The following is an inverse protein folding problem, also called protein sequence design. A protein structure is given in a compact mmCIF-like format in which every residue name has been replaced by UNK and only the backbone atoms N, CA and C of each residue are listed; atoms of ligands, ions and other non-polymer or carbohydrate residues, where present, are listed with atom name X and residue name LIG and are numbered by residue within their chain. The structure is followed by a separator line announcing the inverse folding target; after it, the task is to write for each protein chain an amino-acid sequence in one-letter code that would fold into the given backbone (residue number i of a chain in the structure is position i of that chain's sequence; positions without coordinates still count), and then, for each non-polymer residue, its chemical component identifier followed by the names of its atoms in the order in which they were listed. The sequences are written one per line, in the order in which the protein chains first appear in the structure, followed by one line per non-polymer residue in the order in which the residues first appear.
data_IF_238900379881
#
_entry.id   IF_238900379881
#
_cell.length_a   1.000
_cell.length_b   1.000
_cell.length_c   1.000
_cell.angle_alpha   90.00
_cell.angle_beta   90.00
_cell.angle_gamma   90.00
#
_symmetry.space_group_name_H-M   'P 1'
#
loop_
_entity.id
_entity.type
_entity.pdbx_description
1 polymer ?
#
# COMPACT_ATOMS: atom_id res chain seq x y z
N UNK A 1 32.74 -19.84 39.27
CA UNK A 1 31.88 -19.87 37.64
C UNK A 1 30.25 -20.39 37.38
N UNK A 2 29.44 -20.38 37.69
CA UNK A 2 28.53 -21.49 37.14
C UNK A 2 28.37 -21.61 35.77
N UNK A 3 28.19 -22.55 35.06
CA UNK A 3 27.93 -22.51 33.74
C UNK A 3 26.59 -22.52 33.22
N UNK A 4 26.44 -21.09 32.36
CA UNK A 4 25.22 -20.87 32.12
C UNK A 4 24.44 -22.19 30.89
N UNK A 5 23.35 -22.63 31.56
CA UNK A 5 22.77 -23.70 30.83
C UNK A 5 22.32 -23.18 29.69
N UNK A 6 22.78 -24.23 28.49
CA UNK A 6 22.71 -23.92 27.00
C UNK A 6 20.90 -23.37 26.92
N UNK A 7 20.18 -23.78 27.49
CA UNK A 7 18.66 -23.01 27.56
C UNK A 7 18.77 -21.75 27.80
N UNK A 8 19.34 -21.01 29.01
CA UNK A 8 19.42 -19.80 29.37
C UNK A 8 20.43 -19.07 27.92
N UNK A 9 21.39 -19.85 27.71
CA UNK A 9 22.11 -19.14 26.43
C UNK A 9 21.20 -18.44 25.17
N UNK A 10 20.66 -19.70 24.78
CA UNK A 10 19.91 -19.53 23.43
C UNK A 10 18.69 -18.59 23.94
N UNK A 11 18.46 -18.49 25.25
CA UNK A 11 17.38 -17.35 25.51
C UNK A 11 17.88 -15.78 25.24
N UNK A 12 18.88 -15.53 25.82
CA UNK A 12 19.80 -14.80 25.59
C UNK A 12 20.26 -13.83 24.45
N UNK A 13 20.63 -15.27 23.62
CA UNK A 13 20.76 -15.13 21.84
C UNK A 13 19.64 -14.84 21.36
N UNK A 14 18.38 -15.43 21.73
CA UNK A 14 17.05 -14.43 20.95
C UNK A 14 16.74 -13.22 21.48
N UNK A 15 16.68 -13.04 22.66
CA UNK A 15 16.42 -11.60 23.05
C UNK A 15 17.26 -10.57 22.41
N UNK A 16 18.44 -10.29 22.09
CA UNK A 16 19.42 -9.89 21.76
C UNK A 16 18.88 -9.82 20.09
N UNK A 17 18.99 -11.35 19.61
CA UNK A 17 18.68 -11.07 17.87
C UNK A 17 17.25 -9.98 17.61
N UNK A 18 16.38 -10.24 18.70
CA UNK A 18 15.15 -9.57 18.38
C UNK A 18 15.01 -8.22 18.29
N UNK A 19 16.09 -7.49 19.92
CA UNK A 19 15.83 -6.20 19.98
C UNK A 19 16.78 -6.06 19.10
N UNK A 20 18.17 -6.47 18.31
CA UNK A 20 18.49 -6.02 17.25
C UNK A 20 17.72 -5.64 16.35
N UNK A 21 17.02 -6.51 15.78
CA UNK A 21 16.26 -6.48 14.49
C UNK A 21 15.33 -5.41 14.87
N UNK A 22 14.58 -5.16 15.93
CA UNK A 22 13.82 -3.98 16.33
C UNK A 22 14.39 -3.06 15.86
N UNK A 23 15.46 -1.99 16.32
CA UNK A 23 16.30 -1.50 16.32
C UNK A 23 16.62 -0.90 14.82
N UNK A 24 17.18 -1.98 14.00
CA UNK A 24 17.33 -2.23 12.30
C UNK A 24 16.46 -1.61 12.21
N UNK A 25 14.93 -1.76 11.89
CA UNK A 25 13.52 -2.06 11.56
C UNK A 25 13.35 -0.69 11.83
N UNK A 26 13.76 0.30 13.37
CA UNK A 26 13.35 1.15 13.23
C UNK A 26 14.21 2.55 12.76
N UNK A 27 15.46 1.96 12.30
CA UNK A 27 16.35 2.74 11.41
C UNK A 27 15.93 2.84 10.19
N UNK A 28 15.47 1.52 9.70
CA UNK A 28 15.06 1.54 8.36
C UNK A 28 13.80 1.96 8.03
N UNK A 29 12.63 2.62 9.07
CA UNK A 29 11.75 3.05 8.65
C UNK A 29 12.03 4.64 8.82
N UNK A 30 13.02 5.20 9.37
CA UNK A 30 13.73 6.76 8.65
C UNK A 30 14.23 6.84 7.69
N UNK A 31 14.52 6.05 7.46
CA UNK A 31 14.85 5.98 5.53
C UNK A 31 13.64 5.76 4.96
N UNK A 32 12.86 4.70 4.99
CA UNK A 32 11.73 5.09 4.55
C UNK A 32 10.76 5.96 4.22
N UNK A 33 11.08 6.96 5.61
CA UNK A 33 10.49 8.31 5.80
C UNK A 33 10.59 9.47 4.74
N UNK A 34 12.27 9.14 3.95
CA UNK A 34 12.97 10.04 3.14
C UNK A 34 12.18 9.07 1.90
N UNK A 35 12.09 8.47 1.53
CA UNK A 35 11.51 7.55 0.51
C UNK A 35 10.29 7.90 0.04
N UNK A 36 9.67 8.11 1.14
CA UNK A 36 7.67 8.11 1.05
C UNK A 36 7.80 9.85 0.56
N UNK A 37 8.77 10.99 0.72
CA UNK A 37 8.90 11.90 0.54
C UNK A 37 9.04 12.72 -0.67
N UNK A 38 10.65 12.11 -0.71
CA UNK A 38 11.68 12.19 -1.55
C UNK A 38 10.96 11.60 -3.47
N UNK A 39 11.07 10.81 -3.69
CA UNK A 39 10.73 9.83 -4.56
C UNK A 39 9.72 10.48 -5.57
N UNK A 40 8.60 10.56 -4.76
CA UNK A 40 7.39 11.02 -5.58
C UNK A 40 7.77 12.73 -6.60
N UNK A 41 8.60 13.20 -5.76
CA UNK A 41 9.07 14.48 -6.31
C UNK A 41 10.19 14.41 -7.15
N UNK A 42 10.87 12.95 -7.22
CA UNK A 42 11.53 12.98 -7.84
C UNK A 42 13.85 13.52 -7.39
N UNK A 43 13.28 13.86 -5.94
CA UNK A 43 14.63 14.35 -5.14
C UNK A 43 15.71 12.95 -5.32
N UNK A 44 16.69 13.55 -5.12
CA UNK A 44 17.95 12.52 -4.35
C UNK A 44 17.78 11.61 -3.33
N UNK A 45 17.64 10.81 -3.07
CA UNK A 45 18.01 9.77 -1.42
C UNK A 45 19.31 10.20 -0.68
N UNK A 46 20.31 11.00 -1.60
CA UNK A 46 21.20 10.61 -1.21
C UNK A 46 22.01 12.06 -0.67
N UNK A 47 22.49 12.89 -1.78
CA UNK A 47 22.70 14.11 -1.50
C UNK A 47 21.53 15.01 -0.77
N UNK A 48 20.90 15.52 -0.19
CA UNK A 48 20.34 16.31 0.18
C UNK A 48 19.96 16.19 1.70
N UNK A 49 20.48 16.60 2.87
CA UNK A 49 20.31 16.58 3.69
C UNK A 49 18.92 16.90 4.50
N UNK A 50 18.43 16.39 5.52
CA UNK A 50 17.74 16.62 6.24
C UNK A 50 17.15 18.14 6.99
N UNK A 51 16.46 18.67 6.74
CA UNK A 51 16.60 19.75 7.59
C UNK A 51 14.63 20.34 7.65
N UNK A 52 14.59 21.13 8.64
CA UNK A 52 13.61 21.61 9.28
C UNK A 52 12.30 22.05 8.10
N UNK A 53 11.34 21.56 8.05
CA UNK A 53 10.79 22.45 6.82
C UNK A 53 10.14 23.62 7.00
N UNK A 54 10.35 24.03 8.71
CA UNK A 54 9.56 25.38 8.26
C UNK A 54 10.94 26.99 9.10
N UNK A 55 12.31 26.34 9.10
CA UNK A 55 13.16 26.96 9.58
C UNK A 55 14.74 26.73 8.39
N UNK A 56 13.91 25.89 7.67
CA UNK A 56 15.47 25.70 6.70
C UNK A 56 16.63 24.58 7.63
N UNK A 57 16.48 25.03 8.90
CA UNK A 57 17.97 24.54 9.62
C UNK A 57 18.01 23.17 9.28
N UNK A 58 19.42 22.75 8.77
CA UNK A 58 20.17 21.24 8.80
C UNK A 58 20.00 20.63 9.95
N UNK A 59 19.31 19.78 10.02
CA UNK A 59 19.12 18.61 11.41
C UNK A 59 20.59 18.20 11.86
N UNK A 60 20.96 18.23 12.98
CA UNK A 60 22.00 17.74 13.25
C UNK A 60 22.00 16.35 13.75
N UNK A 61 22.84 15.24 13.49
CA UNK A 61 23.37 13.60 13.19
C UNK A 61 22.37 13.05 14.49
N UNK A 62 22.71 13.65 15.80
CA UNK A 62 22.26 13.49 16.87
C UNK A 62 20.83 13.50 16.66
N UNK A 63 20.14 14.27 16.57
CA UNK A 63 18.79 14.84 16.45
C UNK A 63 17.84 13.49 15.15
N UNK A 64 18.90 12.87 14.58
CA UNK A 64 18.05 11.92 13.67
C UNK A 64 17.88 10.91 14.13
N UNK A 65 18.37 10.36 14.97
CA UNK A 65 18.22 9.01 15.88
C UNK A 65 16.80 8.54 16.20
N UNK A 66 16.25 7.51 14.93
CA UNK A 66 15.01 7.50 14.99
C UNK A 66 13.97 6.95 16.34
N UNK A 67 13.12 7.53 16.25
CA UNK A 67 12.05 7.68 17.67
C UNK A 67 12.68 8.39 18.71
N UNK A 68 13.76 8.27 19.37
CA UNK A 68 14.35 8.70 20.51
C UNK A 68 14.65 10.63 20.43
N UNK A 69 14.87 11.02 19.25
CA UNK A 69 14.66 12.13 18.94
C UNK A 69 14.11 12.98 18.95
N UNK A 70 12.55 12.06 18.41
CA UNK A 70 11.59 13.00 18.63
C UNK A 70 10.79 12.89 19.84
N UNK A 71 11.09 12.12 20.75
CA UNK A 71 10.25 12.05 22.14
C UNK A 71 11.48 13.09 23.34
N UNK A 72 12.59 12.82 22.89
CA UNK A 72 13.75 13.84 23.40
C UNK A 72 13.62 15.21 22.97
N UNK A 73 12.97 15.77 22.52
CA UNK A 73 12.54 17.12 21.23
C UNK A 73 10.98 16.90 21.81
N UNK A 74 10.13 16.21 22.18
CA UNK A 74 8.90 16.32 22.69
C UNK A 74 8.22 17.14 21.27
N UNK A 75 8.34 16.54 19.69
CA UNK A 75 7.84 17.00 18.86
C UNK A 75 8.30 17.99 18.28
N UNK A 76 9.23 18.49 18.76
CA UNK A 76 9.19 20.50 18.04
C UNK A 76 11.16 20.39 17.30
N UNK A 77 11.17 21.24 16.72
CA UNK A 77 12.46 21.49 15.99
C UNK A 77 13.45 22.06 17.05
N UNK A 78 14.65 21.63 17.41
CA UNK A 78 15.56 22.30 18.22
C UNK A 78 15.88 23.72 18.11
N UNK A 79 15.75 24.10 16.56
CA UNK A 79 16.27 25.47 16.73
C UNK A 79 15.03 26.75 16.33
N UNK A 80 13.87 26.02 15.88
CA UNK A 80 13.22 27.02 15.68
C UNK A 80 11.21 26.73 16.66
N UNK A 81 11.44 25.89 17.23
CA UNK A 81 10.26 25.26 17.93
C UNK A 81 9.32 25.09 17.39
N UNK A 82 9.20 24.57 15.61
CA UNK A 82 8.24 24.33 15.13
C UNK A 82 7.88 22.70 15.15
N UNK A 83 6.38 22.30 15.25
CA UNK A 83 5.93 21.31 15.41
C UNK A 83 6.33 20.13 14.75
N UNK A 84 7.01 19.02 14.79
CA UNK A 84 7.36 17.75 13.82
C UNK A 84 6.08 17.28 14.41
N UNK A 85 5.58 16.73 13.06
CA UNK A 85 4.39 15.85 13.00
C UNK A 85 4.76 14.01 13.27
N UNK A 86 3.54 13.59 13.99
CA UNK A 86 4.47 12.54 14.59
C UNK A 86 4.20 11.08 13.72
N UNK A 87 3.66 11.28 12.51
CA UNK A 87 3.89 10.48 11.46
C UNK A 87 5.46 9.74 11.51
N UNK A 88 6.54 10.81 11.33
CA UNK A 88 7.62 10.36 11.11
C UNK A 88 7.95 9.03 12.06
N UNK A 89 7.90 9.60 13.61
CA UNK A 89 8.23 8.64 14.56
C UNK A 89 6.96 7.24 14.65
N UNK A 90 6.36 7.27 14.55
CA UNK A 90 4.75 6.39 13.81
C UNK A 90 5.57 5.66 13.22
N UNK A 91 6.19 5.86 11.75
CA UNK A 91 6.85 4.92 10.94
C UNK A 91 7.91 4.38 10.98
N UNK A 92 8.68 4.73 11.86
CA UNK A 92 9.59 4.64 12.24
C UNK A 92 9.41 3.27 13.35
N UNK A 93 8.77 3.55 14.34
CA UNK A 93 7.89 2.78 15.19
C UNK A 93 7.17 1.03 14.85
N UNK A 94 6.82 1.49 14.10
CA UNK A 94 5.53 0.48 12.92
C UNK A 94 6.43 -0.41 12.14
N UNK A 95 7.69 0.27 11.33
CA UNK A 95 8.67 -0.56 10.71
C UNK A 95 9.46 -1.35 11.72
N UNK A 96 9.68 -0.92 13.02
CA UNK A 96 10.63 -1.60 13.83
C UNK A 96 9.79 -3.18 14.10
N UNK A 97 8.46 -2.65 14.62
CA UNK A 97 7.30 -3.68 15.44
C UNK A 97 7.15 -4.63 14.19
N UNK A 98 7.40 -4.24 13.02
CA UNK A 98 6.78 -5.33 11.61
C UNK A 98 8.09 -6.15 11.41
N UNK A 99 9.54 -5.53 11.44
CA UNK A 99 10.37 -6.36 11.61
C UNK A 99 10.50 -7.65 12.29
N UNK A 100 10.25 -7.23 13.81
CA UNK A 100 10.08 -7.94 14.69
C UNK A 100 8.98 -8.85 14.29
N UNK A 101 7.97 -8.81 14.44
CA UNK A 101 7.11 -9.72 14.08
C UNK A 101 7.27 -10.51 12.92
N UNK A 102 8.06 -10.23 11.84
CA UNK A 102 8.46 -11.12 10.62
C UNK A 102 9.80 -12.07 11.61
N UNK A 103 10.76 -11.72 12.08
CA UNK A 103 11.55 -12.41 12.81
C UNK A 103 10.70 -13.48 14.19
N UNK A 104 10.01 -13.11 14.83
CA UNK A 104 9.38 -14.03 15.34
C UNK A 104 8.61 -14.78 14.75
N UNK A 105 7.41 -14.60 13.70
CA UNK A 105 7.27 -15.97 12.88
C UNK A 105 7.77 -17.10 12.20
N UNK A 106 8.71 -16.04 11.43
CA UNK A 106 10.05 -16.68 10.62
C UNK A 106 11.20 -16.53 10.99
N UNK A 107 11.27 -17.59 12.00
CA UNK A 107 12.78 -17.66 12.54
C UNK A 107 13.80 -18.01 11.83
N UNK A 108 15.00 -17.32 11.83
CA UNK A 108 15.76 -17.24 11.12
C UNK A 108 17.07 -18.58 11.07
N UNK A 109 17.07 -19.33 11.86
CA UNK A 109 17.26 -20.07 11.98
C UNK A 109 16.50 -21.73 11.32
N UNK A 110 15.09 -21.36 11.08
CA UNK A 110 14.29 -22.52 10.37
C UNK A 110 14.61 -21.97 9.02
N UNK A 111 14.04 -20.49 8.69
CA UNK A 111 13.33 -19.94 7.47
C UNK A 111 14.69 -19.17 6.71
N UNK A 112 16.04 -19.00 7.24
CA UNK A 112 17.12 -18.55 6.38
C UNK A 112 16.97 -16.98 6.18
N UNK A 113 17.29 -17.06 4.49
CA UNK A 113 17.16 -15.07 4.51
C UNK A 113 15.98 -15.14 4.23
N UNK A 114 14.97 -15.24 4.13
CA UNK A 114 12.71 -15.88 4.47
C UNK A 114 12.57 -14.08 4.50
N UNK A 115 12.94 -14.12 6.09
CA UNK A 115 12.58 -13.28 6.58
C UNK A 115 13.21 -11.90 6.16
N UNK A 116 14.40 -11.56 5.87
CA UNK A 116 14.97 -10.66 5.38
C UNK A 116 14.29 -10.58 4.04
N UNK A 117 13.89 -10.90 3.46
CA UNK A 117 13.46 -10.79 2.01
C UNK A 117 11.82 -10.50 2.49
N UNK A 118 11.31 -10.98 3.38
CA UNK A 118 10.28 -10.44 3.86
C UNK A 118 9.86 -8.99 4.17
N UNK A 119 10.85 -8.91 5.07
CA UNK A 119 11.03 -7.36 5.59
C UNK A 119 11.66 -6.07 4.58
N UNK A 120 12.34 -6.63 3.34
CA UNK A 120 12.83 -6.31 2.30
C UNK A 120 10.97 -5.72 1.30
N UNK A 121 10.48 -6.55 1.23
CA UNK A 121 9.00 -6.45 0.84
C UNK A 121 8.33 -5.13 1.42
N UNK A 122 7.85 -6.05 2.43
CA UNK A 122 7.08 -5.09 3.40
C UNK A 122 7.60 -3.78 3.82
N UNK A 123 8.85 -3.27 3.81
CA UNK A 123 9.45 -1.99 3.71
C UNK A 123 8.68 -1.34 2.13
N UNK A 124 9.33 -1.70 1.08
CA UNK A 124 8.50 -1.13 -0.03
C UNK A 124 6.98 -0.88 -0.06
N UNK A 125 5.73 -2.23 0.54
CA UNK A 125 4.65 -1.69 1.06
C UNK A 125 4.24 -0.57 1.78
N UNK A 126 5.31 -0.19 3.18
CA UNK A 126 5.24 0.84 3.63
C UNK A 126 5.27 2.15 2.89
N UNK A 127 6.46 2.25 1.95
CA UNK A 127 6.64 3.29 1.05
C UNK A 127 5.34 3.72 0.13
N UNK A 128 4.63 2.52 0.07
CA UNK A 128 3.79 2.52 -1.46
C UNK A 128 2.40 2.89 -0.94
N UNK A 129 2.34 2.35 0.39
CA UNK A 129 0.64 2.81 1.34
C UNK A 129 1.00 4.17 1.68
N UNK A 130 2.23 4.87 2.04
CA UNK A 130 1.88 6.29 2.85
C UNK A 130 2.34 7.11 1.55
N UNK A 131 2.84 6.50 0.25
CA UNK A 131 2.89 7.37 -0.73
C UNK A 131 0.99 7.44 -1.39
N UNK A 132 0.50 6.71 -1.44
CA UNK A 132 -0.86 6.68 -1.85
C UNK A 132 -2.09 7.40 -0.94
N UNK A 133 -1.60 7.31 0.31
CA UNK A 133 -2.13 8.70 0.80
C UNK A 133 -2.22 9.55 0.93
N UNK A 134 -0.55 10.16 0.61
CA UNK A 134 -0.60 11.08 0.25
C UNK A 134 -1.13 11.88 -1.07
N UNK A 135 -0.50 11.08 -1.94
CA UNK A 135 -0.70 12.09 -3.16
C UNK A 135 -2.03 10.94 -4.59
N UNK A 136 -2.40 9.96 -3.85
CA UNK A 136 -3.10 8.66 -4.67
C UNK A 136 -2.22 8.37 -5.70
N UNK A 137 -1.08 8.32 -5.85
CA UNK A 137 -0.12 7.65 -7.02
C UNK A 137 0.70 6.64 -6.12
N UNK A 138 1.16 5.63 -6.86
CA UNK A 138 2.30 5.06 -6.09
C UNK A 138 3.33 5.23 -7.01
N UNK A 139 4.32 5.05 -6.74
CA UNK A 139 5.86 5.24 -7.39
C UNK A 139 6.02 3.77 -8.23
N UNK A 140 6.02 4.05 -9.53
CA UNK A 140 6.78 2.84 -10.15
C UNK A 140 8.33 2.34 -9.88
N UNK A 141 8.99 3.30 -9.47
CA UNK A 141 10.17 2.52 -8.83
C UNK A 141 10.05 1.88 -7.60
N UNK A 142 8.93 2.03 -6.83
CA UNK A 142 8.90 1.14 -5.64
C UNK A 142 7.78 -0.35 -5.97
N UNK A 143 7.24 -0.04 -6.93
CA UNK A 143 6.55 -0.88 -7.11
C UNK A 143 7.71 -2.16 -8.15
N UNK A 144 8.45 -1.25 -8.70
CA UNK A 144 9.85 -1.98 -9.70
C UNK A 144 10.32 -3.20 -8.54
N UNK A 145 10.83 -2.45 -7.31
CA UNK A 145 11.65 -2.87 -6.45
C UNK A 145 10.65 -3.85 -6.06
N UNK A 146 9.44 -3.55 -5.43
CA UNK A 146 8.90 -5.01 -4.48
C UNK A 146 8.54 -6.20 -5.66
N UNK A 147 8.81 -6.10 -6.75
CA UNK A 147 8.35 -7.34 -7.88
C UNK A 147 9.79 -8.08 -7.66
N UNK A 148 11.29 -6.66 -7.63
CA UNK A 148 12.40 -7.58 -7.66
C UNK A 148 12.65 -8.20 -6.51
N UNK A 149 11.98 -7.80 -5.26
CA UNK A 149 12.04 -8.77 -4.31
C UNK A 149 11.63 -9.76 -4.09
N UNK A 150 10.35 -9.88 -5.02
CA UNK A 150 9.48 -10.65 -4.42
C UNK A 150 10.04 -12.41 -5.80
N UNK A 151 10.57 -11.56 -6.90
CA UNK A 151 11.56 -12.53 -7.95
C UNK A 151 12.53 -12.91 -7.15
N UNK A 152 13.20 -12.15 -6.19
CA UNK A 152 14.66 -13.01 -6.02
C UNK A 152 14.50 -13.92 -4.96
N UNK A 153 12.98 -13.20 -3.76
CA UNK A 153 12.94 -14.70 -2.69
C UNK A 153 12.68 -15.87 -3.64
N UNK A 154 12.55 -15.89 -4.60
CA UNK A 154 11.75 -17.08 -5.69
C UNK A 154 13.48 -17.79 -6.15
N UNK A 155 14.26 -17.04 -6.70
CA UNK A 155 15.83 -17.31 -7.43
C UNK A 155 16.45 -17.88 -6.13
N UNK A 156 16.33 -17.48 -4.47
CA UNK A 156 16.86 -18.04 -3.62
C UNK A 156 16.40 -18.98 -3.52
N UNK A 157 15.75 -19.01 -3.29
CA UNK A 157 14.95 -20.84 -3.05
C UNK A 157 15.06 -22.06 -4.08
N UNK A 158 15.13 -21.42 -5.07
CA UNK A 158 16.01 -22.98 -6.08
C UNK A 158 17.16 -22.82 -6.20
N UNK A 159 18.24 -21.76 -5.67
CA UNK A 159 19.49 -22.02 -5.45
C UNK A 159 19.60 -22.61 -4.08
N UNK A 160 18.74 -23.08 -3.18
CA UNK A 160 18.55 -24.03 -2.29
C UNK A 160 19.47 -25.64 -2.23
N UNK A 161 20.07 -25.93 -3.62
CA UNK A 161 19.88 -27.47 -3.76
C UNK A 161 21.78 -27.89 -3.29
N UNK A 162 22.36 -26.94 -3.26
CA UNK A 162 24.09 -26.54 -3.01
C UNK A 162 24.50 -26.20 -1.96
N UNK A 163 23.73 -24.97 -1.28
CA UNK A 163 24.49 -24.99 0.10
C UNK A 163 23.86 -24.02 1.32
N UNK A 164 23.44 -25.16 2.23
CA UNK A 164 23.18 -25.65 3.54
C UNK A 164 22.24 -24.37 4.10
N UNK A 165 21.71 -24.20 5.54
CA UNK A 165 20.72 -23.97 6.04
C UNK A 165 20.92 -22.17 6.25
N UNK A 166 21.35 -21.56 5.26
CA UNK A 166 20.79 -20.04 4.86
C UNK A 166 19.90 -19.76 3.82
N UNK A 167 19.67 -20.83 3.42
CA UNK A 167 18.75 -20.48 2.45
C UNK A 167 17.80 -21.27 2.13
N UNK A 168 16.95 -21.56 3.27
CA UNK A 168 15.47 -22.27 3.87
C UNK A 168 15.00 -21.44 3.35
N UNK A 169 13.49 -21.58 2.62
CA UNK A 169 12.35 -20.32 2.68
C UNK A 169 11.07 -21.37 2.78
N UNK A 170 10.28 -20.55 3.38
CA UNK A 170 8.95 -21.59 3.61
C UNK A 170 8.69 -22.58 2.01
N UNK A 171 8.27 -23.45 1.60
CA UNK A 171 7.73 -24.14 0.40
C UNK A 171 6.89 -23.44 -0.32
N UNK A 172 6.95 -22.24 -0.62
CA UNK A 172 6.06 -21.64 -1.67
C UNK A 172 6.70 -21.79 -2.76
N UNK A 173 5.93 -22.88 -3.65
CA UNK A 173 6.14 -23.62 -4.66
C UNK A 173 6.37 -22.64 -5.63
N UNK A 174 7.18 -22.06 -6.53
CA UNK A 174 7.01 -21.14 -7.34
C UNK A 174 5.86 -20.89 -8.32
N UNK A 175 4.72 -22.62 -8.83
CA UNK A 175 3.55 -22.30 -9.30
C UNK A 175 2.94 -21.60 -8.29
N UNK A 176 2.59 -21.78 -6.53
CA UNK A 176 2.10 -21.11 -6.11
C UNK A 176 2.13 -19.59 -6.21
N UNK A 177 3.29 -19.06 -6.49
CA UNK A 177 3.77 -17.83 -6.54
C UNK A 177 3.15 -17.39 -8.09
N UNK A 178 3.03 -17.89 -9.17
CA UNK A 178 2.85 -17.57 -10.05
C UNK A 178 1.50 -17.33 -10.28
N UNK A 179 0.56 -18.23 -9.40
CA UNK A 179 -0.75 -18.50 -9.59
C UNK A 179 -1.26 -17.29 -8.72
N UNK A 180 -0.67 -17.14 -7.56
CA UNK A 180 -1.13 -15.62 -7.08
C UNK A 180 -0.60 -14.15 -7.59
N UNK A 181 0.00 -14.36 -8.51
CA UNK A 181 0.80 -13.18 -9.36
C UNK A 181 -0.66 -12.94 -9.99
N UNK A 182 -1.21 -13.65 -10.54
CA UNK A 182 -2.26 -13.39 -12.02
C UNK A 182 -3.92 -13.61 -10.96
N UNK A 183 -3.92 -14.15 -9.94
CA UNK A 183 -4.83 -15.00 -9.34
C UNK A 183 -5.82 -13.67 -8.71
N UNK A 184 -5.60 -12.55 -8.35
CA UNK A 184 -6.38 -11.04 -7.70
C UNK A 184 -5.43 -10.05 -8.85
N UNK A 185 -4.71 -9.78 -9.57
CA UNK A 185 -4.56 -8.87 -10.21
C UNK A 185 -5.12 -8.71 -11.51
N UNK A 186 -5.23 -9.74 -12.14
CA UNK A 186 -6.05 -10.57 -13.59
C UNK A 186 -7.70 -10.00 -13.30
N UNK A 187 -7.93 -10.31 -11.95
CA UNK A 187 -9.47 -9.85 -11.84
C UNK A 187 -9.24 -8.32 -11.59
N UNK A 188 -8.92 -7.69 -10.83
CA UNK A 188 -8.57 -6.50 -10.67
C UNK A 188 -8.39 -5.28 -11.69
N UNK A 189 -7.48 -6.17 -12.68
CA UNK A 189 -7.50 -5.09 -14.24
C UNK A 189 -8.61 -5.75 -15.04
N UNK A 190 -9.21 -6.54 -14.68
CA UNK A 190 -10.62 -6.67 -15.70
C UNK A 190 -11.22 -5.45 -15.17
N UNK A 191 -11.73 -5.22 -13.79
CA UNK A 191 -12.31 -4.67 -13.56
C UNK A 191 -12.69 -3.35 -13.66
N UNK A 192 -11.10 -2.94 -13.27
CA UNK A 192 -10.39 -1.23 -13.46
C UNK A 192 -10.53 -1.14 -14.99
N UNK A 193 -10.13 -1.79 -15.66
CA UNK A 193 -10.11 -1.11 -17.46
C UNK A 193 -11.48 -1.78 -18.25
N UNK A 194 -11.72 -2.97 -17.81
CA UNK A 194 -13.29 -3.17 -18.83
C UNK A 194 -14.06 -3.10 -17.91
N UNK A 195 -14.68 -3.48 -16.95
CA UNK A 195 -16.13 -3.17 -16.31
C UNK A 195 -16.13 -1.49 -16.19
N UNK A 196 -15.14 -1.50 -15.47
CA UNK A 196 -15.74 0.48 -14.33
C UNK A 196 -16.03 0.89 -16.17
N UNK A 197 -14.95 0.99 -17.39
CA UNK A 197 -15.27 1.79 -18.36
C UNK A 197 -16.51 1.69 -18.97
N UNK A 198 -16.91 0.49 -19.20
CA UNK A 198 -18.76 0.07 -19.65
C UNK A 198 -19.49 0.47 -18.87
N UNK A 199 -19.65 0.54 -17.39
CA UNK A 199 -20.35 0.99 -16.32
C UNK A 199 -20.65 2.33 -16.58
N UNK A 200 -19.34 3.30 -16.62
CA UNK A 200 -19.38 4.99 -16.85
C UNK A 200 -19.58 5.49 -18.26
N UNK A 201 -19.34 4.22 -19.42
CA UNK A 201 -20.07 4.66 -21.01
C UNK A 201 -21.50 4.42 -20.49
N UNK A 202 -22.35 3.81 -19.63
CA UNK A 202 -23.79 3.49 -19.88
C UNK A 202 -24.42 4.45 -18.77
N UNK A 203 -23.54 5.42 -17.47
CA UNK A 203 -23.71 6.77 -16.94
C UNK A 203 -23.71 8.47 -18.02
N UNK A 204 -22.80 8.01 -18.79
CA UNK A 204 -22.22 8.49 -19.86
C UNK A 204 -23.45 9.00 -21.12
N UNK A 205 -23.98 8.11 -21.01
CA UNK A 205 -24.95 7.78 -22.03
C UNK A 205 -26.41 8.62 -21.75
N UNK A 206 -26.40 7.99 -20.53
CA UNK A 206 -27.76 8.87 -20.01
C UNK A 206 -27.32 9.82 -20.07
N UNK A 207 -26.47 11.03 -19.71
CA UNK A 207 -26.12 12.58 -19.79
C UNK A 207 -26.25 12.47 -21.64
N UNK A 208 -25.51 12.35 -22.19
CA UNK A 208 -26.17 12.29 -23.90
C UNK A 208 -27.37 12.04 -24.03
N UNK A 209 -28.21 11.07 -23.76
CA UNK A 209 -29.34 10.67 -23.68
C UNK A 209 -30.30 12.11 -23.68
N UNK A 210 -29.99 12.80 -22.29
CA UNK A 210 -30.66 14.31 -21.98
C UNK A 210 -30.05 15.33 -23.04
N UNK A 211 -29.12 15.11 -23.09
CA UNK A 211 -28.57 16.32 -24.01
C UNK A 211 -29.25 16.46 -25.64
N UNK A 212 -29.53 15.19 -26.19
CA UNK A 212 -30.17 14.43 -27.37
C UNK A 212 -31.54 15.22 -26.95
N UNK A 213 -32.14 14.68 -25.85
CA UNK A 213 -33.75 15.60 -25.49
C UNK A 213 -33.69 17.12 -25.54
N UNK A 214 -33.09 17.53 -24.69
CA UNK A 214 -32.30 19.08 -25.00
C UNK A 214 -32.22 19.75 -26.59
N UNK A 215 -31.66 19.42 -27.25
CA UNK A 215 -31.23 19.38 -28.41
C UNK A 215 -32.37 19.39 -29.47
N UNK A 216 -33.20 18.20 -29.36
CA UNK A 216 -34.53 17.83 -29.60
C UNK A 216 -35.76 19.15 -29.40
N UNK A 217 -35.83 19.81 -28.38
CA UNK A 217 -36.57 20.38 -27.49
C UNK A 217 -36.31 22.06 -28.32
N UNK A 218 -35.33 22.57 -28.24
CA UNK A 218 -34.05 23.12 -28.54
C UNK A 218 -34.77 24.10 -30.25
N UNK A 219 -34.55 22.84 -31.19
CA UNK A 219 -34.93 22.86 -32.12
C UNK A 219 -37.00 23.00 -32.26
N UNK A 220 -37.57 22.94 -31.32
CA UNK A 220 -39.27 23.16 -31.14
C UNK A 220 -39.65 24.52 -30.89
N UNK A 221 -38.78 24.74 -29.64
CA UNK A 221 -39.03 25.77 -28.98
C UNK A 221 -38.49 27.05 -29.98
N UNK A 222 -39.13 28.29 -30.42
CA UNK A 222 -38.66 29.64 -30.80
C UNK A 222 -37.92 30.31 -29.67
N UNK A 223 -36.81 31.41 -30.58
CA UNK A 223 -36.01 31.94 -30.11
C UNK A 223 -36.41 33.04 -28.59
N UNK A 224 -37.68 33.61 -29.17
CA UNK A 224 -38.24 34.15 -28.06
C UNK A 224 -39.40 33.94 -27.06
N UNK A 225 -38.81 32.61 -26.78
CA UNK A 225 -39.45 32.02 -25.81
C UNK A 225 -38.17 31.83 -24.68
N UNK A 226 -38.83 32.41 -23.49
CA UNK A 226 -38.20 32.20 -22.43
C UNK A 226 -37.65 31.04 -21.69
N UNK A 227 -38.08 30.04 -22.03
CA UNK A 227 -37.84 28.70 -22.18
C UNK A 227 -36.27 28.66 -22.76
N UNK A 228 -36.31 29.23 -24.12
CA UNK A 228 -35.04 28.97 -24.89
C UNK A 228 -33.43 29.08 -24.44
N UNK A 229 -33.54 30.34 -23.71
CA UNK A 229 -32.49 30.87 -22.79
C UNK A 229 -32.33 29.18 -21.83
N UNK A 230 -32.99 29.38 -20.87
CA UNK A 230 -32.73 27.88 -19.74
C UNK A 230 -32.45 26.28 -20.85
N UNK A 231 -32.67 26.29 -21.68
CA UNK A 231 -32.35 24.94 -22.46
C UNK A 231 -30.91 25.13 -23.27
N UNK A 232 -30.67 25.88 -23.64
CA UNK A 232 -29.21 26.88 -24.27
C UNK A 232 -28.50 26.44 -22.87
N UNK A 233 -28.60 27.02 -21.98
CA UNK A 233 -27.59 27.06 -20.63
C UNK A 233 -27.77 25.49 -20.04
N UNK A 234 -28.63 24.60 -19.95
CA UNK A 234 -28.44 23.42 -19.43
C UNK A 234 -27.50 22.65 -20.99
N UNK A 235 -27.74 22.86 -21.86
CA UNK A 235 -27.39 22.19 -23.26
C UNK A 235 -25.75 22.38 -22.78
N UNK A 236 -25.49 23.93 -22.98
CA UNK A 236 -23.80 24.43 -22.25
C UNK A 236 -23.16 23.78 -21.13
N UNK A 237 -23.98 23.57 -20.32
CA UNK A 237 -23.61 22.99 -19.11
C UNK A 237 -23.82 21.43 -19.39
N UNK A 238 -23.84 20.73 -19.96
CA UNK A 238 -24.40 19.27 -20.05
C UNK A 238 -23.07 18.93 -20.57
N UNK A 239 -22.79 20.03 -21.72
CA UNK A 239 -21.46 19.80 -23.23
C UNK A 239 -20.48 19.69 -22.13
N UNK A 240 -20.19 20.91 -21.17
CA UNK A 240 -19.25 21.13 -19.88
C UNK A 240 -18.93 19.81 -19.37
N UNK A 241 -19.91 19.38 -18.70
CA UNK A 241 -19.67 18.40 -17.90
C UNK A 241 -19.67 17.06 -18.34
N UNK A 242 -20.06 16.39 -19.41
CA UNK A 242 -19.61 15.39 -20.90
C UNK A 242 -18.03 15.57 -21.36
N UNK A 243 -17.78 17.01 -21.11
CA UNK A 243 -16.41 17.00 -21.74
C UNK A 243 -15.13 17.20 -20.82
N UNK A 244 -15.44 17.00 -19.72
CA UNK A 244 -14.92 17.41 -18.63
C UNK A 244 -14.67 15.95 -17.54
N UNK A 245 -15.62 15.29 -17.81
CA UNK A 245 -15.09 13.99 -17.18
C UNK A 245 -14.10 13.54 -18.19
N UNK A 246 -13.32 12.95 -16.85
CA UNK A 246 -12.05 12.01 -17.10
C UNK A 246 -12.30 10.90 -17.71
N UNK A 247 -12.07 9.73 -17.99
CA UNK A 247 -11.76 8.44 -18.09
C UNK A 247 -11.80 7.82 -16.83
N UNK A 248 -12.81 7.70 -16.19
CA UNK A 248 -12.84 6.91 -14.47
C UNK A 248 -12.64 5.62 -14.37
N UNK A 249 -11.59 5.21 -14.07
CA UNK A 249 -10.86 3.75 -13.71
C UNK A 249 -11.37 3.19 -12.21
N UNK A 250 -12.06 2.32 -12.55
CA UNK A 250 -12.22 1.49 -10.95
C UNK A 250 -11.18 1.29 -10.24
N UNK A 251 -9.66 0.94 -10.58
CA UNK A 251 -8.61 0.45 -9.92
C UNK A 251 -7.10 1.29 -10.81
N UNK A 252 -6.72 1.46 -10.17
CA UNK A 252 -5.62 2.01 -10.42
C UNK A 252 -4.51 1.35 -10.75
N UNK A 253 -3.32 1.07 -11.99
CA UNK A 253 -2.68 0.34 -12.87
C UNK A 253 -1.80 0.27 -11.70
N UNK A 254 -1.35 0.72 -10.34
CA UNK A 254 -0.80 0.74 -9.53
C UNK A 254 -0.79 -0.68 -8.22
N UNK A 255 -2.07 -0.52 -8.23
CA UNK A 255 -2.75 -1.25 -7.61
C UNK A 255 -3.05 -2.96 -8.02
N UNK A 256 -2.89 -2.69 -9.27
CA UNK A 256 -2.89 -3.84 -10.20
C UNK A 256 -1.72 -5.07 -9.97
N UNK A 257 -0.42 -4.14 -10.18
CA UNK A 257 1.33 -4.10 -9.82
C UNK A 257 1.55 -4.75 -8.55
N UNK A 258 0.93 -4.03 -7.63
CA UNK A 258 1.36 -4.57 -6.01
C UNK A 258 0.58 -5.53 -6.26
N UNK A 259 -0.55 -6.08 -5.96
CA UNK A 259 -1.38 -7.48 -5.87
C UNK A 259 -0.56 -8.63 -6.49
N UNK A 260 0.10 -8.49 -7.98
CA UNK A 260 1.24 -8.97 -8.68
C UNK A 260 2.39 -9.43 -7.81
N UNK A 261 2.78 -8.38 -7.02
CA UNK A 261 3.91 -8.79 -6.55
C UNK A 261 3.61 -9.06 -5.49
N UNK A 262 2.61 -9.12 -4.85
CA UNK A 262 1.84 -9.35 -3.40
C UNK A 262 2.16 -11.07 -3.48
N UNK A 263 1.13 -11.33 -4.51
CA UNK A 263 0.97 -12.84 -5.14
C UNK A 263 2.45 -13.47 -5.30
N UNK A 264 3.13 -12.70 -6.19
CA UNK A 264 4.45 -13.38 -6.28
C UNK A 264 5.04 -14.11 -4.84
N UNK A 265 4.99 -12.67 -4.21
CA UNK A 265 5.91 -13.33 -2.81
C UNK A 265 4.97 -14.06 -1.86
N UNK A 266 3.88 -14.05 -1.67
CA UNK A 266 3.37 -14.83 -0.71
C UNK A 266 2.25 -15.93 -1.21
N UNK A 267 2.29 -15.96 -2.17
CA UNK A 267 1.41 -17.23 -2.68
C UNK A 267 0.14 -17.21 -2.95
N UNK A 268 -0.80 -18.03 -3.39
CA UNK A 268 -2.05 -18.02 -3.81
C UNK A 268 -3.16 -17.56 -2.55
N UNK A 269 -3.00 -18.28 -1.51
CA UNK A 269 -3.49 -18.83 -0.29
C UNK A 269 -3.67 -16.97 0.63
N UNK A 270 -2.10 -16.49 0.87
CA UNK A 270 -2.34 -15.25 1.52
C UNK A 270 -2.92 -14.29 0.27
N UNK A 271 -2.70 -14.30 -0.70
CA UNK A 271 -3.04 -13.09 -1.83
C UNK A 271 -4.28 -13.13 -1.90
N UNK A 272 -5.26 -14.15 -2.27
CA UNK A 272 -6.52 -14.00 -1.83
C UNK A 272 -6.98 -13.83 -0.46
N UNK A 273 -6.78 -14.15 0.81
CA UNK A 273 -6.78 -13.64 2.09
C UNK A 273 -6.31 -11.89 2.24
N UNK A 274 -5.59 -11.69 1.66
CA UNK A 274 -5.48 -10.62 1.39
C UNK A 274 -6.14 -9.23 0.67
N UNK A 275 -6.76 -9.71 -0.42
CA UNK A 275 -7.70 -9.18 -1.28
C UNK A 275 -9.23 -9.19 -0.37
N UNK A 276 -9.28 -10.36 0.04
CA UNK A 276 -10.75 -9.98 1.08
C UNK A 276 -10.73 -9.44 1.76
N UNK A 277 -9.80 -9.36 2.79
CA UNK A 277 -9.34 -7.95 3.69
C UNK A 277 -9.51 -6.77 3.50
N UNK A 278 -8.63 -6.12 2.03
CA UNK A 278 -8.93 -5.23 1.71
C UNK A 278 -10.02 -4.91 1.28
N UNK A 279 -11.10 -5.66 0.60
CA UNK A 279 -12.39 -5.37 0.18
C UNK A 279 -13.51 -5.09 1.57
N UNK A 280 -13.02 -6.10 2.52
CA UNK A 280 -14.25 -5.61 3.47
C UNK A 280 -13.87 -4.39 4.03
N UNK A 281 -12.17 -4.14 4.29
CA UNK A 281 -11.85 -3.28 5.15
C UNK A 281 -12.18 -1.69 4.50
N UNK A 282 -12.41 -2.34 2.98
CA UNK A 282 -12.16 -0.74 1.71
C UNK A 282 -13.83 -0.68 1.93
N UNK A 283 -14.64 -1.50 1.60
CA UNK A 283 -16.23 -1.49 1.82
C UNK A 283 -16.77 -0.49 3.33
N UNK A 284 -16.00 -1.09 4.16
CA UNK A 284 -16.20 -0.48 5.45
C UNK A 284 -16.02 1.59 5.74
N UNK A 285 -14.94 0.93 5.47
CA UNK A 285 -14.41 2.71 5.22
C UNK A 285 -14.83 3.45 4.56
N UNK A 286 -15.79 3.01 3.21
CA UNK A 286 -16.29 3.64 2.46
C UNK A 286 -17.51 3.97 2.98
N UNK A 287 -18.38 3.35 3.62
CA UNK A 287 -19.48 3.43 3.83
C UNK A 287 -19.28 4.26 5.37
N UNK A 288 -18.62 4.59 5.85
CA UNK A 288 -18.20 5.16 6.87
C UNK A 288 -17.91 6.61 6.10
N UNK A 289 -17.03 7.18 5.31
CA UNK A 289 -16.60 8.10 4.83
C UNK A 289 -17.87 8.54 4.14
N UNK A 290 -19.11 7.82 3.44
CA UNK A 290 -20.14 8.37 2.89
C UNK A 290 -21.17 8.64 3.90
N UNK A 291 -21.41 8.44 5.02
CA UNK A 291 -22.24 8.77 6.58
C UNK A 291 -21.84 10.00 6.98
N UNK A 292 -20.16 10.51 6.58
CA UNK A 292 -19.58 11.47 7.50
C UNK A 292 -19.76 12.60 6.51
N UNK A 293 -19.78 12.61 5.04
CA UNK A 293 -19.66 13.17 4.21
C UNK A 293 -20.99 13.95 3.72
N UNK A 294 -21.31 15.51 4.37
CA UNK A 294 -22.52 15.81 4.05
C UNK A 294 -22.88 16.52 3.16
N UNK A 295 -21.43 16.92 2.23
CA UNK A 295 -22.41 17.59 0.88
C UNK A 295 -21.90 16.89 -0.20
N UNK A 296 -22.38 16.97 -1.24
CA UNK A 296 -22.54 16.02 -2.95
C UNK A 296 -21.25 16.29 -3.13
N UNK A 297 -20.60 17.64 -3.39
CA UNK A 297 -19.66 18.25 -4.03
C UNK A 297 -18.23 17.59 -4.00
N UNK A 298 -17.94 17.05 -2.64
CA UNK A 298 -16.68 16.37 -2.12
C UNK A 298 -16.22 15.14 -2.92
N UNK A 299 -15.70 14.83 -4.04
CA UNK A 299 -15.32 13.48 -4.76
C UNK A 299 -15.50 12.45 -3.85
N UNK A 300 -16.20 11.24 -4.16
CA UNK A 300 -15.79 10.15 -2.83
C UNK A 300 -14.77 9.43 -3.29
N UNK A 301 -13.78 9.36 -4.40
CA UNK A 301 -12.48 8.53 -4.42
C UNK A 301 -11.65 9.11 -3.21
N UNK A 302 -11.18 7.85 -2.65
CA UNK A 302 -10.40 7.60 -1.97
C UNK A 302 -9.21 6.44 -2.32
N UNK A 303 -8.18 6.74 -1.94
CA UNK A 303 -7.00 5.62 -2.42
C UNK A 303 -7.40 4.23 -1.42
N UNK A 304 -7.15 3.75 -2.64
CA UNK A 304 -7.72 1.96 -2.33
C UNK A 304 -6.41 1.17 -2.50
N UNK A 305 -5.24 1.47 -2.05
CA UNK A 305 -3.94 0.87 -1.98
C UNK A 305 -3.80 0.52 -0.81
N UNK A 306 -3.68 1.52 0.17
CA UNK A 306 -3.57 1.47 1.66
C UNK A 306 -4.27 0.11 2.54
N UNK A 307 -5.93 -0.58 1.68
CA UNK A 307 -6.41 -1.41 1.91
C UNK A 307 -5.34 -2.64 1.69
N UNK A 308 -5.25 -2.67 0.63
CA UNK A 308 -4.98 -4.04 -0.33
C UNK A 308 -3.16 -4.02 0.88
N UNK A 309 -2.80 -2.76 0.77
CA UNK A 309 -1.28 -3.29 1.44
C UNK A 309 -1.54 -3.66 2.81
N UNK A 310 -2.60 -3.38 3.62
CA UNK A 310 -3.18 -3.71 4.68
C UNK A 310 -3.19 -5.12 4.52
N UNK A 311 -4.31 -5.84 3.67
CA UNK A 311 -4.31 -7.12 3.32
C UNK A 311 -3.17 -7.76 3.17
N UNK A 312 -1.97 -7.42 2.00
CA UNK A 312 -0.73 -8.03 2.04
C UNK A 312 -0.57 -8.39 3.89
N UNK A 313 -0.20 -7.39 4.16
CA UNK A 313 0.81 -7.51 5.35
C UNK A 313 0.29 -8.65 6.33
N UNK A 314 -1.39 -8.21 6.74
CA UNK A 314 -2.15 -9.76 7.27
C UNK A 314 -1.92 -10.85 6.50
N UNK A 315 -1.83 -10.73 5.28
CA UNK A 315 -1.76 -12.17 4.73
C UNK A 315 -0.13 -12.59 4.59
N UNK A 316 0.41 -11.99 4.64
CA UNK A 316 2.16 -12.59 4.72
C UNK A 316 2.09 -13.20 6.38
N UNK A 317 1.68 -12.45 7.67
CA UNK A 317 1.68 -13.42 9.10
C UNK A 317 0.62 -14.55 8.85
N UNK A 318 -0.75 -14.35 8.22
CA UNK A 318 -1.60 -14.91 9.04
C UNK A 318 -2.34 -15.87 7.80
N UNK A 319 -2.22 -15.42 6.18
CA UNK A 319 -2.97 -15.78 5.52
C UNK A 319 -3.00 -16.89 4.60
N UNK A 320 -2.28 -18.16 5.15
CA UNK A 320 -2.56 -19.38 5.63
C UNK A 320 -3.13 -20.11 6.12
N UNK A 321 -2.87 -19.73 7.61
CA UNK A 321 -4.09 -20.14 8.96
C UNK A 321 -5.16 -19.92 8.43
N UNK A 322 -5.58 -18.79 8.09
CA UNK A 322 -7.25 -18.23 8.20
C UNK A 322 -7.63 -18.72 6.64
N UNK A 323 -6.70 -19.31 5.54
CA UNK A 323 -7.50 -19.98 4.44
C UNK A 323 -7.84 -21.50 4.87
N UNK A 324 -6.95 -22.35 5.89
CA UNK A 324 -6.71 -23.31 6.35
C UNK A 324 -8.06 -23.90 6.92
N UNK A 325 -7.94 -22.96 8.38
CA UNK A 325 -8.89 -22.69 8.94
C UNK A 325 -10.81 -22.81 8.28
N UNK A 326 -10.86 -22.35 7.17
CA UNK A 326 -12.13 -21.36 6.53
C UNK A 326 -12.07 -22.91 5.65
N UNK A 327 -11.03 -23.46 5.36
CA UNK A 327 -11.35 -24.45 4.51
C UNK A 327 -12.07 -25.92 5.28
N UNK A 328 -11.28 -26.29 6.24
CA UNK A 328 -11.78 -26.95 7.39
C UNK A 328 -13.08 -27.44 7.64
N UNK A 329 -13.35 -25.70 7.87
CA UNK A 329 -14.83 -25.78 8.55
C UNK A 329 -15.79 -25.94 7.49
N UNK A 330 -15.58 -26.22 5.97
CA UNK A 330 -16.43 -26.18 4.96
C UNK A 330 -16.31 -27.60 4.37
N UNK A 331 -15.75 -28.80 5.10
CA UNK A 331 -15.27 -30.27 4.89
C UNK A 331 -14.86 -29.89 3.44
N UNK A 332 -13.96 -29.03 2.90
CA UNK A 332 -13.96 -29.14 1.60
C UNK A 332 -12.63 -29.68 1.70
N UNK A 333 -11.37 -30.53 2.30
CA UNK A 333 -10.07 -31.10 2.99
C UNK A 333 -10.61 -32.20 3.51
#
# INVERSE_FOLDING_TARGET
MSSLSLETLETIMAVITYVFVFLFGICIGSFLNVCIYRLPKGESLITNNSHCMTCGTPIKRYDLIPVFSWLILRGRCRACGAQITPRYMIIELMTGIIFLGVFMRYDFLTYGLYPVMLCLFLSGLIVLCFQDIDTQEMCVSVLVYTIIIAAASHVLSFIKGSHGYLLTFPEIDLKSGIIGMFCVSVPLLIIGFVITPLFYNAFVDEDRRELRGIKANLKRTAQSDRNYSVLVFKKEALEARIKEQPPVYGFGMGDVVLMAAGGLMLGVKATVTAALIAILTGAVYGIILKSVKKNKDDSNAFAFGPFLIVGLAVGAFFGGSLIDMYLSRLHIM
#
